data_IF_839402174808
#
_entry.id   IF_839402174808
#
_cell.length_a   1.000
_cell.length_b   1.000
_cell.length_c   1.000
_cell.angle_alpha   90.00
_cell.angle_beta   90.00
_cell.angle_gamma   90.00
#
_symmetry.space_group_name_H-M   'P 1'
#
loop_
_entity.id
_entity.type
_entity.pdbx_description
1 polymer ?
#
# COMPACT_ATOMS: atom_id res chain seq x y z
N UNK A 1 -6.44 13.73 -6.31
CA UNK A 1 -6.09 15.10 -5.94
C UNK A 1 -6.60 15.52 -4.32
N UNK A 2 -6.12 15.80 -3.04
CA UNK A 2 -4.58 15.65 -3.15
C UNK A 2 -4.81 15.59 -1.26
N UNK A 3 -3.87 14.61 -0.83
CA UNK A 3 -3.58 14.83 0.40
C UNK A 3 -1.75 15.58 0.54
N UNK A 4 -1.99 16.18 -0.77
CA UNK A 4 -0.23 16.53 -0.88
C UNK A 4 -0.14 18.32 -0.18
N UNK A 5 -1.12 18.58 0.11
CA UNK A 5 -1.37 20.28 -0.04
C UNK A 5 -1.99 20.75 1.63
N UNK A 6 -2.42 19.74 2.42
CA UNK A 6 -3.02 20.13 3.30
C UNK A 6 -1.87 20.57 4.87
N UNK A 7 -1.46 21.44 5.54
CA UNK A 7 -0.46 22.01 6.05
C UNK A 7 -0.90 21.02 7.59
N UNK A 8 -1.44 20.55 7.99
CA UNK A 8 -2.26 19.27 8.58
C UNK A 8 -1.22 17.98 8.89
N UNK A 9 -1.40 17.59 7.44
CA UNK A 9 -0.99 16.18 7.15
C UNK A 9 0.37 16.18 6.31
N UNK A 10 1.76 16.02 7.46
CA UNK A 10 2.87 16.35 6.78
C UNK A 10 3.37 14.77 6.82
N UNK A 11 3.93 14.37 5.72
CA UNK A 11 4.66 13.10 5.12
C UNK A 11 6.03 13.06 5.54
N UNK A 12 6.47 12.43 6.20
CA UNK A 12 7.48 11.90 6.13
C UNK A 12 8.13 10.77 6.10
N UNK A 13 9.15 10.97 4.91
CA UNK A 13 10.27 9.60 4.24
C UNK A 13 10.06 8.34 5.74
N UNK A 14 9.75 7.14 5.61
CA UNK A 14 10.13 6.22 6.10
C UNK A 14 10.84 5.52 5.11
N UNK A 15 12.11 4.66 5.15
CA UNK A 15 12.69 3.67 5.19
C UNK A 15 12.17 2.00 5.18
N UNK A 16 11.62 1.94 4.24
CA UNK A 16 11.53 0.01 4.63
C UNK A 16 12.89 -0.30 4.37
N UNK A 17 12.84 -1.68 5.24
CA UNK A 17 14.12 -2.38 4.84
C UNK A 17 13.90 -3.26 3.88
N UNK A 18 15.11 -3.61 2.88
CA UNK A 18 15.79 -3.97 1.40
C UNK A 18 14.68 -5.07 1.24
N UNK A 19 14.36 -5.50 1.99
CA UNK A 19 13.47 -7.07 1.85
C UNK A 19 11.67 -6.88 1.98
N UNK A 20 11.59 -5.40 1.78
CA UNK A 20 9.89 -5.00 1.59
C UNK A 20 9.15 -4.78 3.21
N UNK A 21 10.36 -5.22 4.40
CA UNK A 21 9.68 -5.09 5.45
C UNK A 21 9.41 -3.80 6.40
N UNK A 22 8.53 -3.25 6.49
CA UNK A 22 8.27 -1.83 7.28
C UNK A 22 8.00 -2.56 8.63
N UNK A 23 9.17 -1.42 9.45
CA UNK A 23 8.46 -2.03 10.95
C UNK A 23 7.88 -0.83 11.22
N UNK A 24 6.96 -1.37 12.29
CA UNK A 24 5.48 -0.34 12.51
C UNK A 24 5.83 0.46 13.86
N UNK A 25 7.15 0.14 14.61
CA UNK A 25 7.57 1.13 15.84
C UNK A 25 8.10 2.30 15.04
N UNK A 26 8.41 2.38 13.98
CA UNK A 26 9.27 3.57 13.31
C UNK A 26 8.01 4.47 12.78
N UNK A 27 6.92 4.12 12.57
CA UNK A 27 5.42 4.92 12.02
C UNK A 27 4.90 6.08 12.99
N UNK A 28 5.20 7.35 12.64
CA UNK A 28 4.22 8.13 13.55
C UNK A 28 2.76 7.24 13.81
N UNK A 29 2.59 7.17 15.40
CA UNK A 29 0.93 7.04 15.66
C UNK A 29 0.07 8.31 15.74
N UNK A 30 -0.72 8.74 15.02
CA UNK A 30 -2.30 9.96 14.96
C UNK A 30 -3.31 9.48 15.97
N UNK A 31 -3.48 9.96 16.46
CA UNK A 31 -4.76 9.61 17.84
C UNK A 31 -5.99 10.47 16.65
N UNK A 32 -7.19 9.46 16.05
CA UNK A 32 -8.06 10.09 15.02
C UNK A 32 -9.25 9.60 16.26
N UNK A 33 -10.47 10.05 16.29
CA UNK A 33 -11.57 9.74 17.16
C UNK A 33 -11.41 8.76 18.19
N UNK A 34 -10.11 8.70 18.75
CA UNK A 34 -9.95 8.18 20.10
C UNK A 34 -9.09 6.64 19.87
N UNK A 35 -8.50 6.72 18.07
CA UNK A 35 -8.01 5.47 17.96
C UNK A 35 -6.72 5.79 17.43
N UNK A 36 -5.87 4.85 17.44
CA UNK A 36 -4.58 5.23 16.93
C UNK A 36 -4.03 4.49 16.18
N UNK A 37 -3.89 4.96 14.46
CA UNK A 37 -3.59 4.90 13.25
C UNK A 37 -2.24 5.25 13.07
N UNK A 38 -1.59 4.74 12.07
CA UNK A 38 -0.54 5.30 11.59
C UNK A 38 -1.15 5.09 10.36
N UNK A 39 -0.16 5.76 9.70
CA UNK A 39 -0.50 5.67 7.76
C UNK A 39 0.90 5.81 6.91
N UNK A 40 0.53 4.89 6.15
CA UNK A 40 1.61 4.79 5.07
C UNK A 40 1.50 4.71 3.49
N UNK A 41 2.00 5.49 2.68
CA UNK A 41 2.20 5.93 1.33
C UNK A 41 3.47 5.68 0.45
N UNK A 42 3.19 4.59 -0.41
CA UNK A 42 4.37 4.46 -1.36
C UNK A 42 3.54 4.59 -2.93
N UNK A 43 4.67 4.61 -3.82
CA UNK A 43 4.48 4.62 -5.40
C UNK A 43 4.76 3.58 -5.91
N UNK A 44 3.84 3.12 -7.03
CA UNK A 44 4.54 2.21 -7.57
C UNK A 44 4.28 2.89 -9.18
N UNK A 45 4.75 2.13 -9.53
CA UNK A 45 5.91 3.29 -11.22
C UNK A 45 5.19 1.98 -12.57
N UNK A 46 3.95 2.14 -12.93
CA UNK A 46 4.22 1.54 -14.81
C UNK A 46 4.11 2.02 -15.84
N UNK A 47 4.66 0.93 -16.69
CA UNK A 47 5.10 1.34 -18.16
C UNK A 47 3.90 1.59 -19.14
N UNK A 48 3.20 0.66 -18.57
CA UNK A 48 1.88 0.23 -19.62
C UNK A 48 0.78 0.20 -18.81
N UNK A 49 -0.35 0.84 -19.33
CA UNK A 49 -1.56 1.24 -18.81
C UNK A 49 -2.33 -0.25 -18.79
N UNK A 50 -3.21 -0.75 -18.12
CA UNK A 50 -3.65 -1.90 -16.91
C UNK A 50 -2.96 -2.72 -16.91
N UNK A 51 -1.64 -2.66 -16.42
CA UNK A 51 -0.81 -3.23 -15.66
C UNK A 51 -1.37 -4.02 -14.49
N UNK A 52 -2.10 -5.14 -15.26
CA UNK A 52 -2.09 -6.28 -14.08
C UNK A 52 -1.18 -7.05 -13.23
N UNK A 53 -1.20 -6.62 -11.89
CA UNK A 53 -0.18 -6.58 -10.83
C UNK A 53 -0.98 -7.67 -9.74
N UNK A 54 -0.08 -8.50 -8.71
CA UNK A 54 -0.79 -8.85 -7.35
C UNK A 54 0.41 -8.15 -6.69
N UNK A 55 -0.36 -7.43 -5.23
CA UNK A 55 0.18 -7.16 -4.02
C UNK A 55 0.28 -7.94 -3.06
N UNK A 56 0.99 -8.60 -2.48
CA UNK A 56 0.90 -9.66 -1.56
C UNK A 56 1.45 -8.61 0.03
N UNK A 57 0.35 -9.08 1.20
CA UNK A 57 0.61 -9.14 2.37
C UNK A 57 0.91 -9.92 3.07
N UNK A 58 1.89 -9.67 4.55
CA UNK A 58 2.05 -11.09 5.30
C UNK A 58 0.58 -11.22 6.30
N UNK A 59 0.11 -9.98 6.23
CA UNK A 59 -1.28 -9.96 7.04
C UNK A 59 -2.18 -8.85 6.85
N UNK A 60 -3.73 -8.99 6.61
CA UNK A 60 -4.56 -7.67 6.44
C UNK A 60 -5.14 -7.25 7.62
N UNK A 61 -5.40 -7.68 8.64
CA UNK A 61 -5.95 -7.69 10.03
C UNK A 61 -5.12 -5.85 10.62
N UNK A 62 -5.92 -5.13 10.48
CA UNK A 62 -5.87 -3.66 11.13
C UNK A 62 -5.79 -2.84 9.80
N UNK A 63 -5.22 -3.42 8.74
CA UNK A 63 -5.28 -2.35 7.82
C UNK A 63 -6.45 -1.95 6.87
N UNK A 64 -6.41 -1.19 6.58
CA UNK A 64 -7.46 -0.43 5.08
C UNK A 64 -6.64 0.49 4.62
N UNK A 65 -6.78 0.11 2.52
CA UNK A 65 -6.02 0.41 1.88
C UNK A 65 -6.75 1.30 0.43
N UNK A 66 -5.82 2.33 0.02
CA UNK A 66 -6.12 2.69 -1.07
C UNK A 66 -5.60 2.94 -2.46
N UNK A 67 -5.89 2.84 -3.38
CA UNK A 67 -5.22 2.54 -4.59
C UNK A 67 -5.55 3.92 -5.67
N UNK A 68 -4.89 4.83 -5.77
CA UNK A 68 -4.77 6.50 -6.41
C UNK A 68 -6.26 6.76 -5.51
N UNK A 69 -6.30 6.85 -4.14
CA UNK A 69 -7.42 7.27 -3.43
C UNK A 69 -8.80 6.48 -3.67
N UNK A 70 -8.69 5.40 -4.35
CA UNK A 70 -9.88 4.60 -4.62
C UNK A 70 -9.87 3.50 -3.13
N UNK A 71 -10.73 3.35 -2.29
CA UNK A 71 -11.37 2.00 -1.17
C UNK A 71 -10.67 0.98 -1.94
N UNK A 72 -10.01 -0.10 -1.70
CA UNK A 72 -9.20 -1.06 -1.92
C UNK A 72 -9.70 -2.51 -0.76
N UNK A 73 -10.29 -3.61 -1.05
CA UNK A 73 -10.49 -4.63 -0.04
C UNK A 73 -9.27 -5.36 -0.01
N UNK A 74 -9.01 -5.40 1.11
CA UNK A 74 -7.21 -6.16 1.50
C UNK A 74 -7.40 -7.42 1.39
N UNK A 75 -6.76 -8.19 0.82
CA UNK A 75 -7.03 -10.08 1.45
C UNK A 75 -5.40 -9.82 1.02
N UNK A 76 -4.57 -10.89 1.85
CA UNK A 76 -3.20 -11.05 1.85
C UNK A 76 -3.00 -11.51 0.37
N UNK A 77 -3.43 -11.53 -0.87
CA UNK A 77 -3.46 -11.21 -1.93
C UNK A 77 -4.12 -10.66 -2.73
N UNK A 78 -4.15 -9.61 -3.45
CA UNK A 78 -5.03 -8.79 -4.07
C UNK A 78 -4.51 -8.29 -5.90
N UNK A 79 -5.32 -8.92 -6.24
CA UNK A 79 -5.18 -8.43 -7.86
C UNK A 79 -5.47 -7.07 -7.73
N UNK A 80 -4.29 -6.22 -8.86
CA UNK A 80 -4.49 -4.51 -8.84
C UNK A 80 -4.49 -4.70 -10.61
N UNK A 81 -4.93 -3.45 -10.61
CA UNK A 81 -4.61 -3.04 -12.32
C UNK A 81 -3.94 -1.42 -11.88
N UNK A 82 -2.72 -1.33 -12.72
CA UNK A 82 -2.22 0.08 -12.09
C UNK A 82 -2.35 0.92 -13.67
N UNK A 83 -2.59 2.32 -13.27
CA UNK A 83 -2.59 3.07 -14.23
C UNK A 83 -1.19 3.35 -14.95
N UNK A 84 -1.28 3.41 -16.45
CA UNK A 84 0.35 4.25 -16.31
C UNK A 84 0.74 5.41 -15.99
N UNK A 85 1.89 5.25 -15.48
CA UNK A 85 2.62 6.42 -14.64
C UNK A 85 2.63 5.63 -12.95
N UNK A 86 2.56 6.43 -12.50
CA UNK A 86 2.33 7.22 -10.99
C UNK A 86 1.52 6.75 -10.28
N UNK A 87 0.82 5.19 -9.55
CA UNK A 87 0.14 4.74 -8.65
C UNK A 87 0.38 4.55 -6.99
N UNK A 88 -0.30 5.45 -6.40
CA UNK A 88 -0.21 5.94 -5.44
C UNK A 88 -1.29 4.84 -4.17
N UNK A 89 -0.16 4.02 -3.48
CA UNK A 89 -1.07 3.16 -2.30
C UNK A 89 -0.87 3.83 -1.02
N UNK A 90 -1.90 3.95 -0.43
CA UNK A 90 -2.28 4.26 0.75
C UNK A 90 -2.84 3.13 1.84
N UNK A 91 -2.06 3.43 2.83
CA UNK A 91 -2.60 2.17 3.92
C UNK A 91 -2.42 3.44 5.26
N UNK A 92 -3.72 2.72 5.92
CA UNK A 92 -4.15 2.86 7.57
C UNK A 92 -4.02 1.84 7.82
N UNK A 93 -3.11 2.07 8.86
CA UNK A 93 -2.41 0.30 9.89
C UNK A 93 -3.20 1.10 11.45
N UNK A 94 -3.72 0.32 12.21
CA UNK A 94 -4.61 0.22 13.46
C UNK A 94 -3.68 -0.15 14.63
N UNK A 95 -2.65 0.50 15.18
CA UNK A 95 -2.07 0.08 16.11
C UNK A 95 -2.80 -0.78 16.98
N UNK A 96 -3.86 -0.45 17.50
CA UNK A 96 -4.85 -1.15 18.37
C UNK A 96 -5.10 -3.01 18.22
N UNK A 97 -5.16 -3.07 16.49
CA UNK A 97 -5.39 -4.11 15.98
C UNK A 97 -3.84 -5.11 15.54
N UNK A 98 -2.67 -3.95 15.42
CA UNK A 98 -1.93 -4.94 14.68
C UNK A 98 -0.39 -4.97 15.25
N UNK A 99 0.05 -6.04 15.98
CA UNK A 99 1.13 -6.21 16.59
C UNK A 99 2.69 -6.70 15.51
N UNK A 100 2.30 -6.83 14.47
CA UNK A 100 3.32 -7.41 13.00
C UNK A 100 3.74 -6.32 12.41
N UNK A 101 4.92 -6.33 11.85
CA UNK A 101 5.91 -5.80 10.93
C UNK A 101 4.52 -5.44 9.43
N UNK A 102 4.74 -4.40 8.84
CA UNK A 102 3.97 -4.91 7.92
C UNK A 102 5.16 -5.03 6.73
N UNK A 103 4.76 -6.04 5.61
CA UNK A 103 5.27 -6.68 4.84
C UNK A 103 4.91 -6.64 3.51
N UNK A 104 4.91 -6.21 2.40
CA UNK A 104 4.14 -5.73 1.11
C UNK A 104 5.22 -6.20 0.05
N UNK A 105 4.66 -7.47 -0.37
CA UNK A 105 5.37 -7.38 -2.29
C UNK A 105 4.80 -7.46 -3.12
N UNK A 106 5.30 -6.95 -4.16
CA UNK A 106 4.75 -6.86 -6.07
C UNK A 106 4.94 -7.88 -6.31
N UNK A 107 4.24 -8.24 -7.27
CA UNK A 107 4.49 -9.82 -8.24
C UNK A 107 3.81 -8.72 -9.15
N UNK A 108 4.54 -8.66 -10.71
CA UNK A 108 3.73 -8.64 -11.76
C UNK A 108 3.84 -10.04 -12.50
N UNK A 109 2.22 -10.16 -12.80
CA UNK A 109 1.66 -11.19 -13.68
C UNK A 109 2.10 -10.99 -14.93
N UNK A 110 3.60 -10.68 -15.34
CA UNK A 110 3.27 -11.12 -16.88
C UNK A 110 2.25 -12.80 -17.57
N UNK A 111 1.41 -11.36 -18.08
CA UNK A 111 0.22 -12.47 -18.61
C UNK A 111 1.16 -13.30 -19.51
N UNK A 112 1.31 -14.66 -19.93
CA UNK A 112 1.66 -15.87 -20.48
C UNK A 112 0.64 -15.59 -22.06
N UNK A 113 1.80 -15.52 -23.17
CA UNK A 113 1.61 -15.46 -24.29
C UNK A 113 1.11 -16.90 -24.58
N UNK A 114 0.19 -16.97 -24.74
CA UNK A 114 -0.11 -18.58 -25.17
C UNK A 114 -0.54 -18.48 -26.32
N UNK A 115 0.20 -18.70 -27.14
CA UNK A 115 0.30 -19.17 -29.13
C UNK A 115 -0.76 -20.42 -29.14
N UNK A 116 -1.90 -19.92 -29.18
CA UNK A 116 -2.98 -20.73 -29.73
C UNK A 116 -2.40 -21.54 -31.03
N UNK A 117 -2.54 -23.11 -31.38
CA UNK A 117 -2.18 -23.40 -32.24
C UNK A 117 -3.42 -23.13 -33.57
#
# INVERSE_FOLDING_TARGET
LAAEGDSAFQWSPVYGRVDGTLPLDQLPVLNVGGRQMSFVRFRVTADQPQLATTLSFNQTRGLTGWLNGKPVALAEVVPVELESGENWMTLAVSADARANDLKITLDTTTPEVRLAP
#
